data_IF_496548199815
#
_entry.id   IF_496548199815
#
_cell.length_a   1.000
_cell.length_b   1.000
_cell.length_c   1.000
_cell.angle_alpha   90.00
_cell.angle_beta   90.00
_cell.angle_gamma   90.00
#
_symmetry.space_group_name_H-M   'P 1'
#
loop_
_entity.id
_entity.type
_entity.pdbx_description
1 polymer ?
#
# COMPACT_ATOMS: atom_id res chain seq x y z
N UNK A 1 9.35 -26.97 -5.64
CA UNK A 1 9.68 -26.79 -5.45
C UNK A 1 10.13 -25.78 -4.85
N UNK A 2 10.67 -25.26 -5.07
CA UNK A 2 10.92 -24.59 -4.77
C UNK A 2 10.34 -23.56 -4.40
N UNK A 3 9.84 -23.93 -4.21
CA UNK A 3 9.07 -22.91 -4.41
C UNK A 3 8.96 -22.13 -2.96
N UNK A 4 9.86 -22.57 -1.87
CA UNK A 4 10.17 -22.30 -0.95
C UNK A 4 10.27 -20.46 -0.80
N UNK A 5 11.44 -20.32 -1.13
CA UNK A 5 12.10 -18.85 -1.25
C UNK A 5 10.75 -17.56 -1.43
N UNK A 6 9.98 -17.83 -2.36
CA UNK A 6 9.89 -17.43 -3.50
C UNK A 6 8.00 -17.01 -2.93
N UNK A 7 7.28 -18.13 -2.39
CA UNK A 7 6.66 -18.39 -1.65
C UNK A 7 6.47 -17.65 -0.11
N UNK A 8 7.50 -18.00 0.56
CA UNK A 8 7.46 -17.37 1.78
C UNK A 8 7.50 -16.03 1.84
N UNK A 9 8.21 -15.33 0.26
CA UNK A 9 8.44 -13.71 0.63
C UNK A 9 7.21 -13.27 0.34
N UNK A 10 6.03 -13.72 -0.78
CA UNK A 10 5.09 -13.52 -1.10
C UNK A 10 4.24 -13.71 0.16
N UNK A 11 4.35 -14.82 0.69
CA UNK A 11 3.37 -15.01 1.59
C UNK A 11 3.78 -13.96 2.87
N UNK A 12 4.56 -13.53 3.06
CA UNK A 12 4.97 -12.31 4.33
C UNK A 12 4.62 -11.22 3.38
N UNK A 13 4.68 -10.59 2.77
CA UNK A 13 4.13 -9.70 1.76
C UNK A 13 2.91 -9.86 1.98
N UNK A 14 1.97 -10.57 1.92
CA UNK A 14 0.85 -10.66 1.66
C UNK A 14 0.51 -10.46 3.24
N UNK A 15 0.88 -11.19 3.81
CA UNK A 15 0.63 -10.50 5.52
C UNK A 15 0.62 -9.17 6.35
N UNK A 16 1.63 -8.95 5.14
CA UNK A 16 1.79 -7.54 6.12
C UNK A 16 1.03 -6.58 5.41
N UNK A 17 0.57 -6.69 4.01
CA UNK A 17 -0.57 -6.00 3.65
C UNK A 17 -1.98 -6.24 4.58
N UNK A 18 -1.92 -7.41 4.64
CA UNK A 18 -3.68 -7.72 4.98
C UNK A 18 -3.66 -7.42 6.78
N UNK A 19 -2.52 -6.95 7.64
CA UNK A 19 -2.93 -6.50 8.81
C UNK A 19 -3.07 -4.87 9.03
N UNK A 20 -2.78 -4.31 7.98
CA UNK A 20 -3.33 -3.15 8.51
C UNK A 20 -4.56 -2.44 7.81
N UNK A 21 -4.80 -3.45 7.09
CA UNK A 21 -7.00 -3.54 5.95
C UNK A 21 -7.19 -4.07 7.32
N UNK A 22 -7.10 -5.17 7.35
CA UNK A 22 -7.98 -5.60 9.12
C UNK A 22 -8.46 -5.35 9.62
N UNK A 23 -6.63 -4.08 10.60
CA UNK A 23 -6.87 -2.63 11.21
C UNK A 23 -8.48 -1.47 9.98
N UNK A 24 -7.75 -1.69 9.19
CA UNK A 24 -8.76 -0.22 8.54
C UNK A 24 -10.46 -0.59 8.63
N UNK A 25 -10.44 -2.15 8.55
CA UNK A 25 -11.78 -3.12 8.06
C UNK A 25 -12.29 -2.69 9.43
N UNK A 26 -11.79 -3.17 10.16
CA UNK A 26 -12.43 -3.34 11.92
C UNK A 26 -12.79 -2.22 12.15
N UNK A 27 -12.27 -0.93 11.98
CA UNK A 27 -12.64 0.20 12.48
C UNK A 27 -13.97 0.69 11.94
N UNK A 28 -13.51 0.28 10.47
CA UNK A 28 -14.65 1.01 9.56
C UNK A 28 -16.13 0.30 10.02
N UNK A 29 -16.02 -1.03 10.20
CA UNK A 29 -17.36 -1.53 10.35
C UNK A 29 -17.49 -0.76 12.24
N UNK A 30 -17.06 -0.67 13.15
CA UNK A 30 -16.85 -0.22 14.54
C UNK A 30 -17.68 0.83 13.96
N UNK A 31 -17.25 1.74 13.40
CA UNK A 31 -17.98 2.94 12.95
C UNK A 31 -19.22 3.24 12.24
N UNK A 32 -19.42 2.16 11.70
CA UNK A 32 -20.78 1.59 11.21
C UNK A 32 -21.79 1.01 12.37
N UNK A 33 -21.46 0.75 13.43
CA UNK A 33 -21.74 -0.05 14.46
C UNK A 33 -22.12 1.07 15.98
N UNK A 34 -21.52 1.97 15.72
CA UNK A 34 -21.34 2.91 16.88
C UNK A 34 -21.50 4.40 16.48
N UNK A 35 -22.15 5.13 17.47
CA UNK A 35 -22.30 6.49 16.92
C UNK A 35 -22.19 7.44 17.86
N UNK A 36 -20.94 7.64 18.61
CA UNK A 36 -20.45 8.37 19.63
C UNK A 36 -18.84 8.33 19.19
N UNK A 37 -18.55 10.42 19.47
CA UNK A 37 -17.80 10.63 19.11
C UNK A 37 -15.86 10.43 19.48
N UNK A 38 -16.45 9.66 20.53
CA UNK A 38 -15.62 8.67 21.05
C UNK A 38 -14.73 7.52 20.28
N UNK A 39 -15.40 7.09 19.60
CA UNK A 39 -15.18 6.12 18.42
C UNK A 39 -14.42 6.54 17.31
N UNK A 40 -15.54 7.46 17.01
CA UNK A 40 -15.14 8.35 15.39
C UNK A 40 -13.77 8.61 15.22
N UNK A 41 -13.32 9.37 16.92
CA UNK A 41 -12.32 9.96 17.31
C UNK A 41 -10.89 8.91 16.88
N UNK A 42 -11.26 7.96 17.70
CA UNK A 42 -10.23 6.59 17.93
C UNK A 42 -10.07 5.80 16.32
N UNK A 43 -11.17 5.43 16.00
CA UNK A 43 -11.51 4.97 14.62
C UNK A 43 -10.86 5.56 13.61
N UNK A 44 -10.95 7.16 13.76
CA UNK A 44 -9.85 8.16 12.95
C UNK A 44 -8.43 7.82 12.87
N UNK A 45 -8.52 7.25 14.10
CA UNK A 45 -6.70 7.58 14.13
C UNK A 45 -6.32 6.27 14.03
N UNK A 46 -6.92 5.29 13.97
CA UNK A 46 -6.44 4.14 13.83
C UNK A 46 -6.18 3.31 12.66
N UNK A 47 -7.58 4.27 11.80
CA UNK A 47 -7.46 4.06 10.23
C UNK A 47 -6.47 5.25 9.66
N UNK A 48 -6.12 6.23 9.74
CA UNK A 48 -5.16 6.93 9.73
C UNK A 48 -3.37 5.97 9.95
N UNK A 49 -3.29 5.61 10.75
CA UNK A 49 -2.35 5.07 11.20
C UNK A 49 -2.18 3.63 10.07
N UNK A 50 -2.97 2.94 10.25
CA UNK A 50 -3.53 1.23 9.54
C UNK A 50 -3.08 1.90 8.28
N UNK A 51 -3.35 2.92 7.27
CA UNK A 51 -3.44 3.30 6.48
C UNK A 51 -1.81 4.06 5.95
N UNK A 52 -1.03 4.42 6.61
CA UNK A 52 0.29 4.84 6.63
C UNK A 52 1.05 3.23 6.55
N UNK A 53 0.73 2.64 7.54
CA UNK A 53 1.31 1.15 7.73
C UNK A 53 1.52 -0.06 5.99
N UNK A 54 -0.40 0.54 5.57
CA UNK A 54 -0.13 0.00 4.29
C UNK A 54 0.23 0.48 3.27
N UNK A 55 0.37 2.00 3.10
CA UNK A 55 0.94 2.61 1.86
C UNK A 55 2.59 2.05 1.82
N UNK A 56 3.08 1.95 3.10
CA UNK A 56 4.75 1.90 3.19
C UNK A 56 4.98 0.04 2.79
N UNK A 57 3.99 -0.99 2.95
CA UNK A 57 4.04 -1.75 2.53
C UNK A 57 4.29 -1.51 1.46
N UNK A 58 3.44 -1.50 0.46
CA UNK A 58 3.18 -1.10 -0.70
C UNK A 58 4.74 -0.31 -1.52
N UNK A 59 4.58 0.25 -0.86
CA UNK A 59 6.17 1.04 -1.61
C UNK A 59 7.39 0.39 -1.44
N UNK A 60 7.27 -0.60 -0.89
CA UNK A 60 8.36 -1.50 -0.13
C UNK A 60 7.98 -2.35 -1.09
N UNK A 61 6.88 -3.09 -0.99
CA UNK A 61 6.94 -4.27 -2.32
C UNK A 61 7.01 -4.00 -3.70
N UNK A 62 6.65 -2.59 -3.94
CA UNK A 62 6.92 -1.70 -5.93
C UNK A 62 8.84 -1.83 -5.67
N UNK A 63 9.34 -1.25 -4.15
CA UNK A 63 10.25 -0.75 -4.45
C UNK A 63 11.43 -2.39 -4.96
N UNK A 64 10.80 -3.63 -4.35
CA UNK A 64 11.42 -4.84 -4.35
C UNK A 64 10.90 -5.57 -5.61
N UNK A 65 10.32 -5.39 -6.09
CA UNK A 65 9.73 -5.81 -7.47
C UNK A 65 11.04 -4.87 -8.64
N UNK A 66 10.72 -3.65 -8.23
CA UNK A 66 11.52 -3.30 -9.06
C UNK A 66 12.64 -3.41 -9.11
N UNK A 67 13.56 -3.96 -7.88
CA UNK A 67 14.69 -4.13 -7.67
C UNK A 67 15.08 -5.43 -8.24
N UNK A 68 14.00 -6.78 -8.66
CA UNK A 68 14.02 -8.28 -8.90
C UNK A 68 14.25 -7.66 -10.49
N UNK A 69 13.47 -6.76 -10.70
CA UNK A 69 13.00 -7.00 -12.68
C UNK A 69 14.01 -6.51 -12.78
N UNK A 70 15.01 -5.25 -12.50
CA UNK A 70 16.05 -4.69 -12.75
C UNK A 70 15.88 -3.52 -13.76
N UNK A 71 16.52 -3.82 -15.09
CA UNK A 71 16.47 -2.65 -16.15
C UNK A 71 15.41 -2.54 -16.60
N UNK A 72 14.30 -3.83 -17.00
CA UNK A 72 13.54 -3.69 -17.57
C UNK A 72 12.38 -3.03 -17.22
N UNK A 73 12.22 -3.09 -15.53
CA UNK A 73 10.81 -2.74 -15.23
C UNK A 73 11.10 -1.10 -14.37
N UNK A 74 12.47 -0.79 -14.43
CA UNK A 74 13.48 0.58 -14.39
C UNK A 74 12.88 1.28 -15.49
N UNK A 75 12.47 0.73 -16.40
CA UNK A 75 12.71 1.45 -17.89
C UNK A 75 11.20 1.79 -18.39
N UNK A 76 10.37 0.89 -17.64
CA UNK A 76 9.09 0.96 -17.80
C UNK A 76 8.37 2.02 -16.97
N UNK A 77 8.88 1.99 -15.47
CA UNK A 77 8.37 2.96 -14.91
C UNK A 77 9.13 4.09 -15.10
N UNK A 78 10.20 4.42 -15.41
CA UNK A 78 10.44 5.84 -15.83
C UNK A 78 9.96 5.91 -16.93
N UNK A 79 9.21 5.50 -18.12
CA UNK A 79 8.66 5.90 -19.16
C UNK A 79 7.39 6.82 -19.01
N UNK A 80 7.02 5.55 -17.34
CA UNK A 80 5.59 5.81 -17.57
C UNK A 80 5.54 7.23 -16.55
N UNK A 81 6.44 7.44 -15.40
CA UNK A 81 6.52 8.48 -14.85
C UNK A 81 7.04 9.80 -15.47
N UNK A 82 7.95 9.62 -16.37
CA UNK A 82 8.38 10.44 -17.39
C UNK A 82 7.28 11.34 -18.19
N UNK A 83 6.61 9.92 -18.74
CA UNK A 83 4.84 10.76 -19.55
C UNK A 83 3.84 11.33 -18.75
N UNK A 84 3.78 10.82 -17.65
CA UNK A 84 3.02 11.25 -16.79
C UNK A 84 3.31 12.70 -16.22
N UNK A 85 4.58 12.64 -15.92
CA UNK A 85 4.67 13.72 -14.96
C UNK A 85 4.60 14.79 -15.92
N UNK A 86 5.10 14.97 -17.36
CA UNK A 86 5.06 15.68 -18.59
C UNK A 86 3.74 16.32 -18.54
N UNK A 87 2.79 15.24 -18.93
CA UNK A 87 0.99 15.40 -18.48
C UNK A 87 0.58 16.00 -17.53
N UNK A 88 1.46 15.76 -16.12
CA UNK A 88 0.71 16.94 -15.17
C UNK A 88 1.21 18.09 -14.98
N UNK A 89 2.22 18.32 -15.54
CA UNK A 89 3.06 19.51 -15.80
C UNK A 89 1.87 20.35 -16.34
N UNK A 90 2.16 19.97 -17.73
CA UNK A 90 1.02 20.34 -18.52
C UNK A 90 -0.66 21.05 -18.29
N UNK A 91 -0.74 19.75 -17.36
CA UNK A 91 -2.38 20.17 -16.86
C UNK A 91 -2.38 20.54 -15.61
N UNK A 92 -1.92 20.54 -14.64
CA UNK A 92 -1.50 21.59 -13.52
C UNK A 92 -1.00 22.63 -13.74
N UNK A 93 -0.69 22.87 -14.65
CA UNK A 93 0.11 23.96 -14.69
C UNK A 93 -0.87 25.02 -15.37
#
# INVERSE_FOLDING_TARGET
MSTGPPNAQLSTLAHDLKTPLAVIVGFAELLGARDDERTRIEAAKRIMEASERLRNALDDLLAGVAADKGDLANRLVEAAAGGRRARSEGGSG
#
